data_IF_689337920424
#
_entry.id   IF_689337920424
#
_cell.length_a   1.000
_cell.length_b   1.000
_cell.length_c   1.000
_cell.angle_alpha   90.00
_cell.angle_beta   90.00
_cell.angle_gamma   90.00
#
_symmetry.space_group_name_H-M   'P 1'
#
loop_
_entity.id
_entity.type
_entity.pdbx_description
1 polymer ?
#
# COMPACT_ATOMS: atom_id res chain seq x y z
N UNK A 1 -7.27 -9.81 -7.60
CA UNK A 1 -7.63 -8.67 -6.37
C UNK A 1 -8.59 -7.52 -7.16
N UNK A 2 -9.67 -6.94 -7.01
CA UNK A 2 -9.93 -5.67 -8.03
C UNK A 2 -9.80 -4.61 -7.08
N UNK A 3 -9.23 -3.59 -7.56
CA UNK A 3 -8.37 -2.21 -6.95
C UNK A 3 -9.62 -1.73 -6.19
N UNK A 4 -10.72 -1.37 -7.10
CA UNK A 4 -11.75 -0.73 -6.21
C UNK A 4 -12.45 -1.65 -5.16
N UNK A 5 -12.34 -2.20 -5.09
CA UNK A 5 -12.50 -3.17 -3.54
C UNK A 5 -11.76 -2.87 -2.41
N UNK A 6 -10.20 -1.94 -2.72
CA UNK A 6 -9.68 -1.68 -1.66
C UNK A 6 -10.18 -0.86 -1.43
N UNK A 7 -10.42 -0.97 0.45
CA UNK A 7 -10.89 0.44 0.95
C UNK A 7 -9.80 0.23 2.48
N UNK A 8 -9.69 1.44 3.49
CA UNK A 8 -8.80 1.20 4.56
C UNK A 8 -9.02 0.41 5.44
N UNK A 9 -10.11 -0.43 5.54
CA UNK A 9 -10.06 -2.05 6.68
C UNK A 9 -9.86 -2.99 5.71
N UNK A 10 -8.79 -3.18 4.27
CA UNK A 10 -8.26 -4.37 3.89
C UNK A 10 -7.05 -4.55 4.65
N UNK A 11 -6.48 -4.14 4.78
CA UNK A 11 -4.92 -4.76 5.66
C UNK A 11 -5.25 -5.33 7.22
N UNK A 12 -6.83 -4.61 8.08
CA UNK A 12 -7.03 -5.12 8.87
C UNK A 12 -7.52 -6.58 8.80
N UNK A 13 -8.44 -6.24 7.92
CA UNK A 13 -9.18 -7.69 7.36
C UNK A 13 -8.03 -8.74 7.03
N UNK A 14 -7.17 -8.29 6.43
CA UNK A 14 -6.22 -9.52 6.18
C UNK A 14 -5.79 -10.33 7.31
N UNK A 15 -4.99 -8.93 8.01
CA UNK A 15 -4.66 -9.55 9.41
C UNK A 15 -5.47 -10.41 10.33
N UNK A 16 -6.66 -9.94 11.15
CA UNK A 16 -7.77 -10.60 11.60
C UNK A 16 -8.19 -11.98 11.02
N UNK A 17 -8.58 -11.95 9.75
CA UNK A 17 -9.11 -12.97 9.20
C UNK A 17 -8.27 -14.11 8.58
N UNK A 18 -6.88 -14.10 8.49
CA UNK A 18 -6.31 -14.60 7.47
C UNK A 18 -4.70 -14.67 8.19
N UNK A 19 -4.24 -13.78 8.68
CA UNK A 19 -2.83 -13.65 9.22
C UNK A 19 -2.81 -14.27 10.53
N UNK A 20 -3.67 -13.76 11.38
CA UNK A 20 -3.83 -14.30 13.24
C UNK A 20 -4.28 -15.74 12.73
N UNK A 21 -5.47 -16.22 12.71
CA UNK A 21 -5.73 -17.67 12.45
C UNK A 21 -4.33 -18.98 11.93
N UNK A 22 -3.94 -18.19 11.14
CA UNK A 22 -2.74 -18.81 10.54
C UNK A 22 -1.70 -19.09 11.52
N UNK A 23 -1.57 -18.16 12.53
CA UNK A 23 -0.45 -18.03 13.43
C UNK A 23 -0.79 -19.18 14.20
N UNK A 24 -2.09 -19.06 14.92
CA UNK A 24 -2.36 -20.16 15.65
C UNK A 24 -2.63 -21.60 15.64
N UNK A 25 -2.63 -21.79 14.25
CA UNK A 25 -2.84 -22.89 13.34
C UNK A 25 -1.14 -23.54 13.22
N UNK A 26 -0.52 -22.69 13.06
CA UNK A 26 0.88 -23.28 12.97
C UNK A 26 1.81 -23.11 14.51
N UNK A 27 1.29 -22.16 15.48
CA UNK A 27 1.68 -22.48 16.72
C UNK A 27 0.91 -24.15 17.17
N UNK A 28 -0.08 -24.33 17.05
CA UNK A 28 -0.68 -25.46 17.22
C UNK A 28 -0.36 -26.91 16.52
N UNK A 29 -0.01 -26.97 15.70
CA UNK A 29 1.34 -27.94 15.35
C UNK A 29 2.79 -28.06 15.75
N UNK A 30 2.96 -26.88 15.51
CA UNK A 30 4.60 -26.51 16.86
C UNK A 30 4.55 -27.34 17.96
N UNK A 31 3.29 -27.40 18.82
CA UNK A 31 2.42 -27.85 20.11
C UNK A 31 2.46 -29.30 20.08
N UNK A 32 1.88 -30.01 18.84
CA UNK A 32 2.10 -31.39 18.40
C UNK A 32 3.27 -31.74 18.35
N UNK A 33 4.12 -31.07 17.64
CA UNK A 33 5.71 -31.51 17.64
C UNK A 33 6.21 -31.56 18.24
N UNK A 34 6.33 -30.63 19.23
CA UNK A 34 7.12 -31.06 20.43
C UNK A 34 6.68 -32.17 21.73
N UNK A 35 5.03 -32.31 21.52
CA UNK A 35 4.79 -33.42 22.38
C UNK A 35 4.91 -34.89 21.89
N UNK A 36 5.37 -34.59 20.43
CA UNK A 36 5.79 -35.98 19.96
C UNK A 36 7.35 -36.26 19.97
N UNK A 37 8.29 -35.13 20.12
CA UNK A 37 9.08 -35.17 20.60
C UNK A 37 9.55 -35.59 21.85
N UNK A 38 8.45 -35.50 23.35
CA UNK A 38 8.18 -35.66 24.23
C UNK A 38 8.64 -37.23 24.62
N UNK A 39 7.53 -37.53 23.59
CA UNK A 39 7.09 -39.30 23.55
C UNK A 39 8.14 -40.20 23.08
N UNK A 40 8.52 -39.68 22.31
CA UNK A 40 10.16 -40.36 21.12
C UNK A 40 11.01 -40.34 22.14
N UNK A 41 11.58 -39.56 23.23
CA UNK A 41 12.89 -39.53 23.92
C UNK A 41 13.75 -38.55 23.69
N UNK A 42 14.83 -38.50 24.13
CA UNK A 42 16.35 -37.74 23.85
C UNK A 42 17.09 -38.34 22.69
N UNK A 43 16.82 -39.78 22.64
CA UNK A 43 17.57 -39.90 21.54
C UNK A 43 17.35 -40.54 20.30
N UNK A 44 17.89 -41.19 19.55
CA UNK A 44 17.71 -42.16 18.14
C UNK A 44 17.16 -40.77 17.04
N UNK A 45 16.79 -41.55 16.42
CA UNK A 45 17.23 -40.83 14.40
C UNK A 45 15.92 -40.43 14.67
N UNK A 46 14.29 -40.53 14.74
CA UNK A 46 13.10 -40.11 14.92
C UNK A 46 13.31 -39.18 16.09
N UNK A 47 13.57 -39.00 17.27
CA UNK A 47 14.14 -37.90 18.05
C UNK A 47 15.01 -36.62 17.47
N UNK A 48 16.27 -37.02 16.56
CA UNK A 48 16.68 -36.33 15.63
C UNK A 48 16.11 -35.23 14.29
N UNK A 49 15.05 -36.49 14.11
CA UNK A 49 14.30 -35.57 13.17
C UNK A 49 12.72 -34.80 13.06
N UNK A 50 12.69 -34.62 14.32
CA UNK A 50 11.36 -34.18 14.63
C UNK A 50 11.94 -32.94 15.51
N UNK A 51 13.50 -32.85 16.16
CA UNK A 51 13.49 -31.98 16.41
C UNK A 51 14.12 -30.93 15.18
N UNK A 52 14.86 -31.25 14.06
CA UNK A 52 14.73 -30.33 13.04
C UNK A 52 13.35 -30.34 12.35
N UNK A 53 12.60 -30.90 12.55
CA UNK A 53 11.10 -30.42 11.84
C UNK A 53 10.45 -29.14 13.35
N UNK A 54 11.02 -29.40 14.22
CA UNK A 54 10.56 -28.49 15.39
C UNK A 54 11.70 -26.83 14.85
N UNK A 55 12.54 -27.10 14.78
CA UNK A 55 13.04 -25.74 14.60
C UNK A 55 12.94 -25.14 13.18
N UNK A 56 12.54 -25.82 12.36
CA UNK A 56 11.60 -25.36 10.66
C UNK A 56 10.35 -24.63 11.13
N UNK A 57 9.45 -25.46 12.02
CA UNK A 57 8.42 -24.93 12.60
C UNK A 57 8.58 -23.80 13.54
N UNK A 58 9.69 -23.35 14.19
CA UNK A 58 9.47 -22.11 14.94
C UNK A 58 9.91 -21.42 14.68
N UNK A 59 11.01 -20.96 12.96
CA UNK A 59 11.40 -19.80 12.22
C UNK A 59 10.45 -19.77 11.58
N UNK A 60 8.93 -20.47 11.39
CA UNK A 60 7.97 -20.49 9.81
C UNK A 60 7.13 -19.74 10.87
N UNK A 61 6.93 -19.94 12.46
CA UNK A 61 5.82 -18.81 13.31
C UNK A 61 6.62 -17.64 13.54
N UNK A 62 8.08 -18.07 13.69
CA UNK A 62 8.77 -16.39 13.93
C UNK A 62 8.64 -15.19 12.46
N UNK A 63 8.40 -15.64 11.39
CA UNK A 63 8.57 -15.15 10.28
C UNK A 63 7.16 -15.24 10.12
N UNK A 64 6.08 -15.28 10.25
CA UNK A 64 4.47 -15.37 10.46
C UNK A 64 4.26 -14.04 11.26
N UNK A 65 5.18 -14.41 12.83
CA UNK A 65 5.04 -12.96 13.50
C UNK A 65 5.73 -11.68 12.79
N UNK A 66 6.33 -11.66 12.60
CA UNK A 66 7.36 -10.36 11.78
C UNK A 66 6.28 -9.82 10.57
N UNK A 67 5.76 -10.85 9.78
CA UNK A 67 5.06 -10.35 8.96
C UNK A 67 3.71 -9.32 9.69
N UNK A 68 3.09 -9.99 10.29
CA UNK A 68 2.07 -9.61 11.00
C UNK A 68 2.25 -8.64 11.55
N UNK A 69 3.52 -8.12 12.59
CA UNK A 69 3.44 -7.18 13.11
C UNK A 69 3.59 -6.12 11.68
N UNK A 70 4.70 -6.35 10.91
CA UNK A 70 4.94 -5.34 9.36
C UNK A 70 3.18 -4.97 8.80
N UNK A 71 2.98 -5.97 8.65
CA UNK A 71 1.55 -5.46 8.18
C UNK A 71 0.23 -4.83 9.51
N UNK A 72 0.54 -4.93 10.79
CA UNK A 72 0.07 -3.93 11.85
C UNK A 72 0.26 -2.84 11.75
N UNK A 73 1.79 -2.16 11.35
CA UNK A 73 1.76 -1.16 11.34
C UNK A 73 1.53 -0.68 9.68
N UNK A 74 1.44 -0.79 8.90
CA UNK A 74 0.99 -0.39 7.55
C UNK A 74 -0.83 0.04 8.01
N UNK A 75 -1.29 -0.95 8.53
CA UNK A 75 -2.84 -1.04 8.87
C UNK A 75 -3.35 -0.01 9.73
N UNK A 76 -2.26 0.68 10.62
CA UNK A 76 -2.02 1.63 11.75
C UNK A 76 -2.57 2.69 10.68
N UNK A 77 -1.54 3.29 9.44
CA UNK A 77 -1.39 4.66 8.81
C UNK A 77 -2.79 4.53 8.48
N UNK A 78 -3.88 3.60 8.26
CA UNK A 78 -5.48 3.74 7.97
C UNK A 78 -5.40 4.43 6.44
N UNK A 79 -4.07 3.84 5.26
CA UNK A 79 -4.57 4.28 4.53
C UNK A 79 -5.70 4.35 3.28
N UNK A 80 -6.11 5.24 2.86
CA UNK A 80 -6.87 4.62 1.92
C UNK A 80 -6.31 5.26 -0.06
N UNK A 81 -6.23 3.90 -0.77
CA UNK A 81 -6.14 3.75 -1.70
C UNK A 81 -6.31 4.76 -2.73
N UNK A 82 -6.16 5.60 -3.46
CA UNK A 82 -6.29 6.52 -5.16
C UNK A 82 -5.91 6.02 -6.13
N UNK A 83 -6.76 5.50 -6.73
CA UNK A 83 -6.34 5.63 -8.00
C UNK A 83 -5.49 6.86 -9.40
N UNK A 84 -5.65 8.05 -8.82
CA UNK A 84 -4.77 8.86 -9.25
C UNK A 84 -3.57 8.54 -8.70
N UNK A 85 -3.29 8.03 -7.67
CA UNK A 85 -1.91 7.86 -7.44
C UNK A 85 -1.16 6.93 -7.52
N UNK A 86 -1.87 6.14 -8.67
CA UNK A 86 -1.25 4.72 -9.22
C UNK A 86 -0.89 3.29 -8.62
N UNK A 87 -0.97 2.51 -9.17
CA UNK A 87 -0.53 1.51 -8.46
C UNK A 87 1.14 1.10 -7.26
N UNK A 88 2.10 2.17 -7.78
CA UNK A 88 3.25 2.25 -7.78
C UNK A 88 3.25 3.32 -5.97
N UNK A 89 2.57 3.72 -5.95
CA UNK A 89 2.52 4.88 -5.02
C UNK A 89 0.98 4.25 -3.70
N UNK A 90 0.62 3.83 -3.81
CA UNK A 90 -0.47 2.86 -3.12
C UNK A 90 0.26 2.02 -2.46
N UNK A 91 1.23 1.06 -3.29
CA UNK A 91 1.98 0.02 -2.62
C UNK A 91 3.37 0.42 -2.01
N UNK A 92 3.36 1.57 -2.21
CA UNK A 92 4.87 2.42 -1.29
C UNK A 92 5.46 2.14 -0.22
N UNK A 93 3.82 2.48 0.80
CA UNK A 93 3.71 2.15 2.48
C UNK A 93 3.82 0.75 2.67
N UNK A 94 3.69 -0.44 2.23
CA UNK A 94 3.65 -1.72 1.98
C UNK A 94 5.01 -2.11 1.11
N UNK A 95 6.12 -1.72 1.46
CA UNK A 95 7.77 -2.18 0.94
C UNK A 95 8.44 -3.16 1.83
N UNK A 96 7.55 -3.55 2.80
CA UNK A 96 8.24 -3.67 4.16
C UNK A 96 7.55 -5.63 3.97
N UNK A 97 6.74 -5.12 3.35
CA UNK A 97 5.74 -6.76 3.21
C UNK A 97 5.56 -7.09 1.85
N UNK A 98 6.01 -6.12 0.56
CA UNK A 98 6.30 -6.68 -0.85
C UNK A 98 7.76 -7.26 -0.94
N UNK A 99 7.50 -8.36 -2.02
CA UNK A 99 9.18 -8.72 -2.50
C UNK A 99 9.90 -8.04 -2.81
N UNK A 100 9.59 -7.08 -3.48
CA UNK A 100 10.54 -5.97 -4.80
C UNK A 100 11.02 -4.91 -4.30
N UNK A 101 12.27 -4.54 -5.24
CA UNK A 101 12.97 -2.80 -4.50
C UNK A 101 11.98 -1.75 -4.62
N UNK A 102 11.37 -1.82 -5.79
CA UNK A 102 10.50 -0.24 -6.78
C UNK A 102 9.74 0.07 -5.22
N UNK A 103 9.14 -1.04 -4.58
CA UNK A 103 8.07 0.18 -2.93
C UNK A 103 8.86 0.31 -2.40
N UNK A 104 10.10 0.14 -1.96
CA UNK A 104 11.01 0.40 -0.60
C UNK A 104 11.67 2.43 -1.47
N UNK A 105 12.02 2.23 -3.15
CA UNK A 105 12.34 3.50 -4.03
C UNK A 105 11.23 4.62 -3.85
N UNK A 106 10.47 3.90 -4.28
CA UNK A 106 9.19 4.93 -4.12
C UNK A 106 8.41 5.33 -2.70
N UNK A 107 8.51 4.27 -1.55
CA UNK A 107 8.44 5.09 -0.21
C UNK A 107 9.48 6.06 0.11
N UNK A 108 10.98 5.60 -0.22
CA UNK A 108 11.40 7.25 0.37
C UNK A 108 11.41 8.25 -0.18
N UNK A 109 11.02 8.15 -1.73
CA UNK A 109 10.86 9.51 -2.74
C UNK A 109 9.57 9.93 -2.24
N UNK A 110 8.60 9.29 -1.77
CA UNK A 110 7.41 10.02 -0.64
C UNK A 110 7.89 10.96 0.18
N UNK A 111 9.09 10.15 1.31
CA UNK A 111 9.41 10.79 2.36
C UNK A 111 10.10 11.85 1.90
N UNK A 112 10.57 12.30 0.43
CA UNK A 112 11.00 13.10 0.22
C UNK A 112 10.44 14.32 -0.52
N UNK A 113 9.33 14.04 -0.39
CA UNK A 113 8.30 15.09 -0.62
C UNK A 113 8.24 15.03 -2.59
N UNK A 114 8.43 14.10 -3.09
CA UNK A 114 8.67 14.21 -4.36
C UNK A 114 7.31 13.95 -5.17
N UNK A 115 6.34 13.00 -4.67
CA UNK A 115 5.41 12.87 -4.90
C UNK A 115 4.11 13.58 -3.93
N UNK A 116 4.18 15.03 -3.46
CA UNK A 116 3.64 15.83 -2.97
C UNK A 116 2.09 15.94 -3.73
N UNK A 117 2.21 15.38 -4.55
CA UNK A 117 0.66 15.62 -5.32
C UNK A 117 0.01 14.47 -5.51
N UNK A 118 0.54 13.55 -4.93
CA UNK A 118 -0.27 12.29 -4.47
C UNK A 118 -1.27 12.31 -2.91
N UNK A 119 -2.00 11.52 -3.06
CA UNK A 119 -3.62 11.88 -2.38
C UNK A 119 -2.41 11.10 -0.66
N UNK A 120 -2.21 9.70 -1.86
CA UNK A 120 -0.97 8.79 0.11
C UNK A 120 -0.14 9.48 0.54
N UNK A 121 0.50 10.73 -0.23
CA UNK A 121 1.66 12.20 0.15
C UNK A 121 0.65 12.78 1.65
N UNK A 122 -0.29 12.98 1.32
CA UNK A 122 -1.17 14.33 1.95
C UNK A 122 -1.76 13.32 3.01
N UNK A 123 -2.44 11.87 3.01
CA UNK A 123 -2.71 11.44 3.85
C UNK A 123 -1.93 11.21 5.06
N UNK A 124 -0.66 10.75 4.45
CA UNK A 124 0.96 10.91 5.15
C UNK A 124 1.53 12.12 5.90
N UNK A 125 1.19 12.75 5.25
CA UNK A 125 2.21 14.31 5.76
C UNK A 125 1.13 15.33 5.19
N UNK A 126 0.28 15.73 5.83
CA UNK A 126 -0.92 16.58 5.52
C UNK A 126 -0.41 17.81 5.76
N UNK A 127 0.28 18.92 6.92
CA UNK A 127 1.12 20.04 7.01
C UNK A 127 2.01 20.75 6.09
N UNK A 128 2.76 18.99 5.68
CA UNK A 128 4.14 19.63 4.46
C UNK A 128 3.27 19.89 3.35
N UNK A 129 2.11 18.98 3.05
CA UNK A 129 1.42 18.94 1.69
C UNK A 129 0.63 20.48 1.51
N UNK A 130 -0.04 20.62 2.78
CA UNK A 130 -0.72 22.37 2.93
C UNK A 130 0.20 23.55 2.61
N UNK A 131 1.71 23.06 3.28
CA UNK A 131 2.97 24.12 2.89
C UNK A 131 3.05 24.46 1.19
N UNK A 132 2.87 22.97 0.48
CA UNK A 132 3.29 23.17 -0.74
C UNK A 132 2.20 23.91 -1.61
N UNK A 133 0.75 23.42 -1.23
CA UNK A 133 0.26 23.71 -2.03
C UNK A 133 -0.22 25.12 -1.80
N UNK A 134 0.07 25.75 -0.63
CA UNK A 134 0.06 27.37 -0.80
C UNK A 134 1.24 28.03 -1.76
N UNK A 135 1.96 27.40 -2.31
CA UNK A 135 3.64 28.04 -3.42
C UNK A 135 3.20 27.22 -4.40
N UNK A 136 2.13 25.72 -4.77
CA UNK A 136 2.40 25.06 -6.17
C UNK A 136 1.21 24.79 -6.16
N UNK A 137 0.19 25.98 -7.02
CA UNK A 137 -0.96 25.59 -7.40
C UNK A 137 -1.37 24.41 -8.26
N UNK A 138 -0.44 23.98 -8.93
CA UNK A 138 -0.88 22.90 -9.63
C UNK A 138 -1.24 21.29 -8.61
N UNK A 139 -0.52 22.01 -7.66
CA UNK A 139 -0.87 20.17 -6.54
C UNK A 139 -1.81 21.15 -5.58
N UNK A 140 -2.03 22.38 -4.88
CA UNK A 140 -3.32 22.92 -4.85
C UNK A 140 -4.42 22.54 -5.29
N UNK A 141 -4.36 22.10 -6.59
CA UNK A 141 -5.40 21.68 -7.74
C UNK A 141 -5.91 20.45 -7.22
N UNK A 142 -4.43 19.66 -7.63
CA UNK A 142 -4.76 18.43 -7.35
C UNK A 142 -5.34 17.39 -5.80
N UNK A 143 -5.80 18.31 -5.19
CA UNK A 143 -5.66 18.10 -3.72
C UNK A 143 -7.19 18.76 -3.27
N UNK A 144 -7.52 19.83 -4.53
CA UNK A 144 -8.66 20.48 -4.06
C UNK A 144 -8.51 21.94 -2.87
N UNK A 145 -7.06 22.16 -2.41
CA UNK A 145 -7.27 22.98 -1.53
C UNK A 145 -6.74 24.63 -2.49
N UNK A 146 -7.36 24.85 -3.46
CA UNK A 146 -6.93 25.86 -4.19
C UNK A 146 -7.47 27.15 -3.53
N UNK A 147 -8.19 27.43 -2.87
CA UNK A 147 -8.50 28.50 -1.88
C UNK A 147 -7.19 28.42 -0.82
N UNK A 148 -6.11 28.07 -0.55
CA UNK A 148 -4.92 28.33 0.34
C UNK A 148 -3.80 28.73 -0.41
N UNK A 149 -4.03 28.16 -1.84
CA UNK A 149 -2.89 28.98 -3.02
C UNK A 149 -2.41 30.81 -2.88
N UNK A 150 -1.81 30.95 -2.48
CA UNK A 150 -0.84 32.40 -2.97
C UNK A 150 -0.83 32.83 -3.94
N UNK A 151 -0.63 31.85 -4.95
CA UNK A 151 0.35 31.85 -6.32
C UNK A 151 -1.29 32.39 -7.49
N UNK A 152 -1.50 33.81 -7.98
CA UNK A 152 -2.27 33.78 -8.80
C UNK A 152 -2.64 32.91 -9.67
N UNK A 153 -3.82 32.89 -10.27
CA UNK A 153 -4.42 31.83 -11.17
C UNK A 153 -3.43 32.40 -12.57
N UNK A 154 -2.92 31.74 -13.54
CA UNK A 154 -2.90 31.59 -14.94
C UNK A 154 -3.80 32.28 -15.40
N UNK A 155 -3.60 33.89 -16.52
CA UNK A 155 -4.87 34.19 -17.30
C UNK A 155 -5.68 33.77 -18.39
N UNK A 156 -6.68 33.23 -18.30
CA UNK A 156 -7.06 32.26 -19.48
C UNK A 156 -7.01 32.40 -20.43
N UNK A 157 -5.75 32.12 -21.25
CA UNK A 157 -5.77 32.34 -22.92
C UNK A 157 -7.17 31.86 -23.89
N UNK A 158 -8.24 32.48 -24.11
CA UNK A 158 -9.39 32.23 -24.61
C UNK A 158 -9.41 31.31 -26.34
N UNK A 159 -8.82 30.07 -25.89
CA UNK A 159 -8.85 29.64 -27.53
C UNK A 159 -9.98 29.92 -28.56
N UNK A 160 -9.80 30.97 -29.47
CA UNK A 160 -10.73 31.19 -30.55
C UNK A 160 -11.24 30.11 -31.13
N UNK A 161 -12.03 28.88 -30.87
CA UNK A 161 -11.98 27.79 -31.63
C UNK A 161 -13.03 27.95 -33.48
N UNK A 162 -12.31 28.47 -33.99
CA UNK A 162 -12.70 28.90 -35.39
C UNK A 162 -14.24 27.88 -35.72
N UNK A 163 -15.21 28.03 -35.89
CA UNK A 163 -16.16 27.49 -36.16
C UNK A 163 -16.12 27.60 -38.02
N UNK A 164 -15.50 26.14 -38.17
CA UNK A 164 -15.20 25.27 -39.95
C UNK A 164 -16.78 25.13 -40.10
N UNK A 165 -17.48 26.10 -41.33
CA UNK A 165 -18.60 25.98 -41.52
C UNK A 165 -18.64 24.89 -43.03
N UNK A 166 -19.75 23.47 -42.15
CA UNK A 166 -19.77 22.76 -43.56
C UNK A 166 -20.45 23.04 -44.70
N UNK A 167 -19.60 23.40 -45.95
CA UNK A 167 -20.57 23.83 -47.32
C UNK A 167 -21.60 22.78 -47.51
N UNK A 168 -22.88 23.42 -47.68
CA UNK A 168 -24.24 22.79 -47.79
C UNK A 168 -24.09 22.16 -49.00
N UNK A 169 -23.73 20.56 -49.55
CA UNK A 169 -24.05 19.66 -51.09
C UNK A 169 -25.07 20.16 -51.63
N UNK A 170 -25.06 20.61 -52.53
CA UNK A 170 -25.86 21.10 -53.71
C UNK A 170 -26.80 19.97 -54.65
N UNK A 171 -28.39 19.80 -54.20
CA UNK A 171 -28.62 19.07 -55.00
C UNK A 171 -28.98 19.55 -56.47
N UNK A 172 -28.62 18.30 -57.36
CA UNK A 172 -29.42 18.70 -58.59
C UNK A 172 -29.89 16.85 -59.21
N UNK A 173 -31.18 17.17 -59.12
CA UNK A 173 -31.89 16.79 -60.50
C UNK A 173 -31.15 15.93 -61.24
#
# INVERSE_FOLDING_TARGET
LYYHRLNKDILFKALLNYVEPKIRLEEDRLNTLRARKEKAGRSGREAKQIEKEIDRQEQFVSELRDFADKLRRVADLHLEPDLNDGVILNIAPLWELVPWKEAKKYWEALQEGKYDWSHIAYQLWPERVREVCKKDRSIAIAHGLEDLCEVEPPKSTKKTVGRRQRAAGRRRL
#
